data_IF_322547016865
#
_entry.id   IF_322547016865
#
_cell.length_a   1.000
_cell.length_b   1.000
_cell.length_c   1.000
_cell.angle_alpha   90.00
_cell.angle_beta   90.00
_cell.angle_gamma   90.00
#
_symmetry.space_group_name_H-M   'P 1'
#
loop_
_entity.id
_entity.type
_entity.pdbx_description
1 polymer ?
#
# COMPACT_ATOMS: atom_id res chain seq x y z
N UNK A 1 11.40 9.37 18.51
CA UNK A 1 11.55 8.70 17.48
C UNK A 1 12.97 8.46 17.39
N UNK A 2 13.67 7.01 17.06
CA UNK A 2 14.92 6.76 16.96
C UNK A 2 15.65 6.35 15.85
N UNK A 3 16.42 7.18 15.10
CA UNK A 3 16.97 7.21 14.31
C UNK A 3 17.96 6.29 13.88
N UNK A 4 18.26 5.44 12.55
CA UNK A 4 19.90 5.35 11.84
C UNK A 4 20.43 6.28 11.30
N UNK A 5 21.08 6.82 11.80
CA UNK A 5 21.86 8.51 10.79
C UNK A 5 23.44 7.74 10.21
N UNK A 6 24.15 6.33 10.26
CA UNK A 6 24.73 5.62 9.70
C UNK A 6 24.98 6.27 8.11
N UNK A 7 26.49 6.53 7.46
CA UNK A 7 26.68 7.45 6.20
C UNK A 7 25.64 6.85 5.12
N UNK A 8 25.87 5.82 4.60
CA UNK A 8 24.73 4.58 3.64
C UNK A 8 23.00 4.52 3.88
N UNK A 9 23.09 4.77 4.81
CA UNK A 9 21.62 4.69 5.20
C UNK A 9 21.25 5.73 5.07
N UNK A 10 21.25 6.96 6.08
CA UNK A 10 21.43 8.23 5.82
C UNK A 10 21.26 9.08 4.13
N UNK A 11 22.18 8.42 3.45
CA UNK A 11 22.18 8.56 1.69
C UNK A 11 20.77 7.77 1.01
N UNK A 12 20.94 6.81 1.24
CA UNK A 12 19.90 5.95 0.64
C UNK A 12 18.54 6.27 1.38
N UNK A 13 18.15 6.88 2.41
CA UNK A 13 16.67 7.13 2.87
C UNK A 13 16.41 8.63 2.37
N UNK A 14 17.50 9.24 2.08
CA UNK A 14 17.21 10.75 1.34
C UNK A 14 16.87 10.28 -0.05
N UNK A 15 17.54 9.49 -0.82
CA UNK A 15 17.31 8.69 -1.94
C UNK A 15 15.51 8.46 -2.34
N UNK A 16 15.57 7.52 -1.21
CA UNK A 16 14.17 6.36 -1.21
C UNK A 16 12.68 7.97 -1.20
N UNK A 17 13.06 8.54 -0.64
CA UNK A 17 11.30 9.42 -0.25
C UNK A 17 12.04 10.57 -1.16
N UNK A 18 13.05 10.77 -1.72
CA UNK A 18 13.50 12.09 -2.59
C UNK A 18 13.40 12.99 -1.67
N UNK A 19 13.92 13.05 -0.14
CA UNK A 19 13.87 14.14 0.74
C UNK A 19 14.99 14.16 1.24
N UNK A 20 16.23 15.22 0.75
CA UNK A 20 17.60 15.70 1.04
C UNK A 20 17.53 15.99 2.25
N UNK A 21 16.55 17.07 3.11
CA UNK A 21 16.59 17.11 4.73
C UNK A 21 16.26 15.87 5.62
N UNK A 22 16.23 14.82 5.11
CA UNK A 22 15.63 13.46 6.23
C UNK A 22 17.31 13.56 7.04
N UNK A 23 17.11 13.55 8.00
CA UNK A 23 18.51 13.47 9.23
C UNK A 23 18.28 12.02 9.37
N UNK A 24 17.61 10.83 9.53
CA UNK A 24 17.92 9.58 9.59
C UNK A 24 16.95 8.73 9.27
N UNK A 25 17.02 7.38 9.51
CA UNK A 25 15.95 6.38 8.86
C UNK A 25 15.21 5.89 9.89
N UNK A 26 14.10 5.96 10.39
CA UNK A 26 13.45 6.12 11.80
C UNK A 26 13.27 4.49 11.56
N UNK A 27 13.61 3.54 13.10
CA UNK A 27 13.17 2.72 13.84
C UNK A 27 12.18 2.53 14.33
N UNK A 28 11.50 1.08 14.25
CA UNK A 28 10.60 0.97 14.99
C UNK A 28 10.67 1.08 16.54
N UNK A 29 9.43 1.86 16.61
CA UNK A 29 9.05 2.66 18.15
C UNK A 29 8.34 1.79 19.22
N UNK A 30 7.32 0.97 18.29
CA UNK A 30 6.10 0.25 19.21
C UNK A 30 6.88 -1.06 19.59
N UNK A 31 6.29 -1.57 20.87
CA UNK A 31 6.37 -2.83 21.17
C UNK A 31 5.17 -3.41 21.08
N UNK A 32 5.07 -4.86 19.72
CA UNK A 32 4.40 -5.52 19.29
C UNK A 32 4.20 -6.67 19.75
N UNK A 33 5.24 -6.98 20.31
CA UNK A 33 5.49 -8.72 20.21
C UNK A 33 6.22 -9.36 21.83
N UNK A 34 6.41 -10.19 21.85
CA UNK A 34 7.64 -10.34 23.23
C UNK A 34 8.71 -10.92 23.04
N UNK A 35 9.06 -10.81 21.08
CA UNK A 35 10.23 -10.22 20.85
C UNK A 35 10.38 -8.91 20.76
N UNK A 36 11.65 -8.30 21.19
CA UNK A 36 12.11 -6.58 21.14
C UNK A 36 12.23 -6.56 19.61
N UNK A 37 10.92 -5.75 19.05
CA UNK A 37 11.19 -5.27 17.35
C UNK A 37 11.55 -3.70 17.38
N UNK A 38 11.13 -3.05 18.77
CA UNK A 38 11.66 -1.76 18.56
C UNK A 38 13.36 -1.92 18.49
N UNK A 39 13.48 -0.87 17.72
CA UNK A 39 15.24 -0.29 17.56
C UNK A 39 15.70 -1.34 16.46
N UNK A 40 14.75 -2.78 16.19
CA UNK A 40 15.71 -3.64 15.21
C UNK A 40 15.04 -3.85 13.48
N UNK A 41 13.95 -3.04 13.57
CA UNK A 41 13.13 -2.93 12.40
C UNK A 41 12.92 -1.37 11.74
N UNK A 42 12.59 -1.61 10.76
CA UNK A 42 12.67 -0.12 9.78
C UNK A 42 11.31 0.36 10.70
N UNK A 43 11.00 1.42 10.97
CA UNK A 43 9.34 2.38 11.35
C UNK A 43 8.35 1.61 10.18
N UNK A 44 7.51 0.95 10.47
CA UNK A 44 6.47 0.45 9.78
C UNK A 44 5.41 1.62 9.21
N UNK A 45 5.59 2.98 9.87
CA UNK A 45 4.50 3.75 9.63
C UNK A 45 5.19 4.12 8.09
N UNK A 46 6.44 4.25 7.86
CA UNK A 46 7.37 5.21 6.47
C UNK A 46 7.62 3.72 5.91
N UNK A 47 7.97 2.87 6.53
CA UNK A 47 8.10 2.08 5.28
C UNK A 47 7.71 0.04 5.37
N UNK A 48 6.45 0.31 5.43
CA UNK A 48 5.23 -0.61 5.32
C UNK A 48 6.01 -1.44 4.01
N UNK A 49 5.63 -2.68 4.20
CA UNK A 49 6.31 -4.24 3.54
C UNK A 49 7.63 -3.62 2.86
N UNK A 50 8.54 -3.03 3.28
CA UNK A 50 9.67 -3.33 2.90
C UNK A 50 10.43 -4.77 3.57
N UNK A 51 11.33 -4.89 2.89
CA UNK A 51 12.18 -6.23 3.47
C UNK A 51 12.07 -6.45 5.32
N UNK A 52 12.28 -5.21 5.92
CA UNK A 52 13.32 -4.95 7.27
C UNK A 52 12.26 -4.47 8.13
N UNK A 53 11.06 -4.16 7.56
CA UNK A 53 9.82 -3.69 8.43
C UNK A 53 9.47 -4.94 9.19
N UNK A 54 8.96 -4.11 10.46
CA UNK A 54 8.68 -4.91 11.67
C UNK A 54 7.75 -6.01 11.38
N UNK A 55 6.57 -5.77 10.47
CA UNK A 55 5.30 -6.46 10.65
C UNK A 55 5.10 -6.64 8.79
N UNK A 56 4.96 -7.82 8.38
CA UNK A 56 4.55 -8.28 6.75
C UNK A 56 2.91 -7.96 7.47
N UNK A 57 2.21 -7.00 6.26
CA UNK A 57 0.92 -7.03 5.91
C UNK A 57 0.37 -7.82 5.33
N UNK A 58 -1.00 -9.01 5.29
CA UNK A 58 -1.18 -9.23 4.46
C UNK A 58 -2.11 -8.64 2.75
N UNK A 59 -2.06 -8.74 2.14
CA UNK A 59 -2.93 -8.53 0.97
C UNK A 59 -1.81 -7.03 0.75
N UNK A 60 -0.69 -6.54 0.98
CA UNK A 60 0.16 -5.86 0.41
C UNK A 60 0.52 -6.41 -1.29
N UNK A 61 1.27 -5.29 -1.75
CA UNK A 61 1.73 -6.33 -2.49
C UNK A 61 3.11 -6.68 -2.40
N UNK A 62 3.97 -7.38 -3.27
CA UNK A 62 4.73 -8.16 -2.58
C UNK A 62 5.98 -7.16 -1.69
N UNK A 63 6.63 -8.07 -0.97
CA UNK A 63 7.78 -7.20 0.26
C UNK A 63 9.09 -6.68 -1.04
N UNK A 64 9.36 -5.63 -0.17
CA UNK A 64 10.38 -4.92 -1.72
C UNK A 64 11.82 -5.05 -1.11
N UNK A 65 13.02 -5.23 -1.61
CA UNK A 65 14.30 -5.02 -1.02
C UNK A 65 14.69 -3.19 -1.68
N UNK A 66 15.06 -2.54 -0.38
CA UNK A 66 15.42 -1.37 -0.58
C UNK A 66 16.46 -0.83 -0.67
N UNK A 67 17.07 0.04 -1.33
CA UNK A 67 18.70 0.79 -1.02
C UNK A 67 19.06 0.39 0.50
N UNK A 68 18.05 1.06 1.07
CA UNK A 68 18.25 1.50 2.29
C UNK A 68 18.72 0.29 3.45
N UNK A 69 17.96 -0.82 3.11
CA UNK A 69 18.17 -1.68 3.64
C UNK A 69 19.90 -2.81 3.73
N UNK A 70 20.46 -2.37 2.24
CA UNK A 70 21.39 -2.16 1.56
C UNK A 70 22.38 -1.81 2.43
N UNK A 71 22.19 -0.31 2.70
CA UNK A 71 22.91 0.80 2.95
C UNK A 71 23.08 0.15 4.78
N UNK A 72 22.17 0.05 5.55
CA UNK A 72 22.06 -0.74 6.48
C UNK A 72 23.46 -1.83 6.94
N UNK A 73 23.38 -2.97 5.76
CA UNK A 73 24.12 -3.92 5.89
C UNK A 73 25.76 -3.43 5.32
N UNK A 74 25.91 -2.53 4.98
CA UNK A 74 27.03 -1.72 4.41
C UNK A 74 27.79 -1.10 5.35
N UNK A 75 27.30 -0.33 6.03
CA UNK A 75 27.41 0.62 7.63
C UNK A 75 27.56 -0.25 8.85
N UNK A 76 27.11 -1.28 8.56
CA UNK A 76 26.89 -2.38 9.77
C UNK A 76 29.21 -3.24 9.39
N UNK A 77 30.07 -2.97 8.50
CA UNK A 77 30.66 -3.42 7.94
C UNK A 77 30.66 -4.59 8.05
N UNK A 78 30.04 -5.49 8.32
CA UNK A 78 29.63 -7.11 7.88
C UNK A 78 29.67 -7.61 6.24
N UNK A 79 29.19 -6.76 5.34
CA UNK A 79 28.51 -6.89 4.41
C UNK A 79 29.22 -5.63 3.32
N UNK A 80 29.30 -6.53 1.83
CA UNK A 80 29.59 -5.22 0.95
C UNK A 80 28.41 -5.77 -0.17
N UNK A 81 27.27 -4.84 0.39
CA UNK A 81 25.98 -6.01 -0.94
C UNK A 81 26.79 -4.89 -2.17
N UNK A 82 25.98 -5.39 -3.08
CA UNK A 82 25.73 -5.06 -4.54
C UNK A 82 24.36 -4.56 -4.59
N UNK A 83 24.58 -3.35 -4.71
CA UNK A 83 23.12 -2.59 -5.00
C UNK A 83 22.20 -3.19 -6.17
N UNK A 84 22.93 -3.50 -7.41
CA UNK A 84 22.20 -4.43 -8.04
C UNK A 84 21.02 -5.37 -7.58
N UNK A 85 21.05 -6.06 -6.35
CA UNK A 85 20.11 -6.77 -6.32
C UNK A 85 19.27 -5.65 -5.29
N UNK A 86 19.56 -4.52 -4.87
CA UNK A 86 17.77 -3.67 -4.71
C UNK A 86 16.92 -3.89 -5.65
N UNK A 87 15.36 -4.05 -5.28
CA UNK A 87 14.23 -3.77 -6.22
C UNK A 87 14.44 -2.56 -6.69
N UNK A 88 13.72 -2.65 -7.89
CA UNK A 88 13.77 -1.18 -8.73
C UNK A 88 12.14 -0.73 -7.87
N UNK A 89 12.49 0.26 -7.67
CA UNK A 89 11.52 1.27 -6.94
C UNK A 89 10.69 2.24 -7.86
N UNK A 90 8.98 1.90 -7.74
CA UNK A 90 8.22 2.59 -9.17
C UNK A 90 7.24 3.75 -8.36
N UNK A 91 7.29 4.84 -7.72
CA UNK A 91 6.43 5.34 -7.37
C UNK A 91 5.17 5.03 -7.00
N UNK A 92 4.41 5.11 -6.35
CA UNK A 92 3.16 4.75 -5.93
C UNK A 92 2.42 3.26 -5.97
N UNK A 93 3.92 2.34 -6.45
CA UNK A 93 3.67 1.13 -5.58
C UNK A 93 4.25 0.59 -3.98
N UNK A 94 5.44 1.24 -4.83
CA UNK A 94 6.36 0.65 -3.37
C UNK A 94 6.64 2.07 -2.30
N UNK A 95 5.99 1.05 -1.22
CA UNK A 95 6.21 2.33 -0.11
C UNK A 95 6.56 3.25 0.21
N UNK A 96 6.81 4.67 0.52
CA UNK A 96 7.28 5.98 0.41
C UNK A 96 8.03 6.52 -0.30
N UNK A 97 8.36 5.06 -1.63
CA UNK A 97 8.92 5.65 -2.89
C UNK A 97 8.88 6.92 -3.50
N UNK A 98 10.01 8.45 -3.25
CA UNK A 98 9.46 9.43 -3.91
C UNK A 98 8.43 9.80 -3.58
N UNK A 99 7.96 9.92 -2.08
CA UNK A 99 6.74 10.53 -1.54
C UNK A 99 6.97 11.85 -0.86
N UNK A 100 8.14 12.21 -0.82
CA UNK A 100 8.84 13.44 -0.55
C UNK A 100 8.87 13.51 0.78
N UNK A 101 9.34 14.90 1.57
CA UNK A 101 9.91 14.62 2.88
C UNK A 101 8.40 14.70 3.93
N UNK A 102 7.31 15.18 3.81
CA UNK A 102 6.14 14.93 4.10
C UNK A 102 5.71 13.92 4.60
N UNK A 103 6.04 12.86 4.00
CA UNK A 103 5.56 11.34 3.84
C UNK A 103 6.42 10.33 5.07
N UNK A 104 7.71 11.40 5.19
CA UNK A 104 8.57 10.70 6.36
C UNK A 104 8.26 11.37 7.31
N UNK A 105 7.99 12.78 7.69
CA UNK A 105 7.74 13.62 8.59
C UNK A 105 6.77 14.10 9.23
N UNK A 106 5.87 14.03 8.59
CA UNK A 106 4.80 14.54 9.10
C UNK A 106 3.15 13.29 9.07
N UNK A 107 2.43 13.84 10.19
CA UNK A 107 1.31 12.50 10.60
C UNK A 107 0.61 11.76 8.98
N UNK A 108 0.74 10.52 8.92
CA UNK A 108 -0.43 9.94 7.67
C UNK A 108 -1.53 10.67 7.93
N UNK A 109 -2.42 10.80 8.80
CA UNK A 109 -3.47 11.79 8.84
C UNK A 109 -3.31 12.71 10.14
N UNK A 110 -4.03 14.11 9.27
CA UNK A 110 -4.19 15.15 10.34
C UNK A 110 -5.52 15.62 10.53
N UNK A 111 -6.48 15.89 11.36
CA UNK A 111 -7.96 16.02 11.87
C UNK A 111 -8.50 15.34 10.57
N UNK A 112 -8.57 14.16 10.76
CA UNK A 112 -9.35 13.08 9.65
C UNK A 112 -9.05 13.25 8.20
N UNK A 113 -8.07 13.86 8.05
CA UNK A 113 -7.63 14.04 5.88
C UNK A 113 -6.62 13.45 6.12
N UNK A 114 -5.99 12.68 4.72
CA UNK A 114 -4.68 12.33 4.48
C UNK A 114 -4.28 12.97 3.24
N UNK A 115 -3.18 13.87 3.27
CA UNK A 115 -2.42 14.00 1.67
C UNK A 115 -1.85 13.28 0.90
N UNK A 116 -2.20 11.85 1.36
CA UNK A 116 -1.12 10.54 0.84
C UNK A 116 -2.65 9.70 0.33
N UNK A 117 -3.53 10.11 -0.04
CA UNK A 117 -4.44 9.01 -0.03
C UNK A 117 -4.35 7.28 -1.23
N UNK A 118 -3.29 7.30 -1.64
CA UNK A 118 -2.47 6.06 -2.25
C UNK A 118 -2.22 5.17 -1.23
N UNK A 119 -1.91 6.05 0.05
CA UNK A 119 -1.16 4.87 0.99
C UNK A 119 -1.91 4.75 2.22
N UNK A 120 -2.21 5.81 2.24
CA UNK A 120 -3.15 6.02 4.09
C UNK A 120 -4.77 7.00 3.34
N UNK A 121 -5.78 5.94 4.20
CA UNK A 121 -7.48 6.27 4.22
C UNK A 121 -7.61 6.84 5.50
N UNK A 122 -8.57 7.76 5.52
CA UNK A 122 -9.23 8.35 6.89
C UNK A 122 -10.24 8.37 6.80
N UNK A 123 -11.36 7.32 5.80
CA UNK A 123 -12.76 7.49 6.36
C UNK A 123 -13.05 5.83 6.05
N UNK A 124 -13.51 5.26 7.24
CA UNK A 124 -14.08 3.88 6.85
C UNK A 124 -14.93 3.81 6.36
N UNK A 125 -15.33 2.45 5.57
CA UNK A 125 -15.63 2.02 4.15
C UNK A 125 -15.58 2.38 2.99
N UNK A 126 -14.44 3.36 3.08
CA UNK A 126 -13.67 3.47 1.59
C UNK A 126 -13.00 3.05 1.19
N UNK A 127 -12.94 2.55 -0.23
CA UNK A 127 -12.61 1.87 -1.26
C UNK A 127 -11.08 2.18 -2.03
N UNK A 128 -10.17 1.77 -2.58
CA UNK A 128 -9.36 2.31 -3.08
C UNK A 128 -8.55 1.22 -3.56
N UNK A 129 -8.19 1.27 -5.05
CA UNK A 129 -6.87 -0.04 -5.86
C UNK A 129 -5.78 0.21 -4.53
N UNK A 130 -5.36 -1.68 -4.66
CA UNK A 130 -4.18 -1.87 -4.34
C UNK A 130 -2.83 -1.12 -4.94
N UNK A 131 -1.97 -0.50 -4.47
CA UNK A 131 -1.13 -0.19 -4.83
C UNK A 131 -0.50 -0.85 -6.19
N UNK A 132 -0.09 -2.01 -6.27
CA UNK A 132 -0.54 -2.97 -7.79
C UNK A 132 -1.59 -3.06 -8.49
N UNK A 133 -2.36 -2.06 -8.30
CA UNK A 133 -2.95 -2.10 -9.23
C UNK A 133 -4.60 -3.60 -9.64
N UNK A 134 -4.50 -4.68 -8.67
CA UNK A 134 -4.72 -5.75 -8.79
C UNK A 134 -5.76 -6.19 -8.30
N UNK A 135 -6.44 -5.47 -7.31
CA UNK A 135 -7.45 -5.69 -6.26
C UNK A 135 -7.73 -4.20 -5.66
N UNK A 136 -9.19 -3.99 -5.83
CA UNK A 136 -9.86 -3.37 -4.93
C UNK A 136 -9.76 -3.91 -3.43
N UNK A 137 -9.38 -2.84 -2.20
CA UNK A 137 -8.96 -2.38 -1.04
C UNK A 137 -9.96 -1.99 -0.52
N UNK A 138 -10.18 -2.25 0.99
CA UNK A 138 -11.10 -1.62 1.49
C UNK A 138 -9.88 -1.00 2.89
N UNK A 139 -10.69 0.12 3.27
CA UNK A 139 -9.67 1.18 4.21
C UNK A 139 -9.96 0.60 5.53
N UNK A 140 -8.92 -0.13 6.40
CA UNK A 140 -8.94 -0.78 7.44
C UNK A 140 -9.04 -0.27 8.80
N UNK A 141 -9.98 -0.02 9.30
CA UNK A 141 -10.43 1.37 10.49
C UNK A 141 -10.91 0.32 11.58
N UNK A 142 -10.64 0.18 13.04
CA UNK A 142 -11.60 -0.37 13.56
C UNK A 142 -11.85 0.62 15.06
N UNK A 143 -13.19 0.72 15.41
CA UNK A 143 -13.93 1.16 16.50
C UNK A 143 -13.24 0.65 17.71
N UNK A 144 -12.38 1.59 18.65
CA UNK A 144 -12.25 0.87 20.14
C UNK A 144 -13.56 1.40 20.85
N UNK A 145 -13.40 0.53 22.32
CA UNK A 145 -14.51 0.80 23.08
C UNK A 145 -14.02 1.97 23.79
N UNK A 146 -12.76 2.35 23.80
CA UNK A 146 -11.86 3.13 24.81
C UNK A 146 -10.38 3.32 24.01
N UNK A 147 -9.87 4.36 23.72
CA UNK A 147 -8.22 5.10 23.89
C UNK A 147 -7.80 5.02 24.68
N UNK A 148 -6.81 4.27 25.51
CA UNK A 148 -6.04 4.41 26.50
C UNK A 148 -5.00 5.42 26.12
N UNK A 149 -4.32 6.24 27.21
CA UNK A 149 -3.82 7.41 27.47
C UNK A 149 -2.38 7.36 26.48
N UNK A 150 -1.54 6.36 26.57
CA UNK A 150 -0.71 5.58 25.63
C UNK A 150 -0.59 5.77 24.35
N UNK A 151 -1.98 5.60 23.48
CA UNK A 151 -2.85 5.35 22.30
C UNK A 151 -2.95 6.61 21.72
N UNK A 152 -3.28 8.14 22.93
CA UNK A 152 -4.27 9.10 22.38
C UNK A 152 -3.20 10.00 21.34
N UNK A 153 -1.46 9.82 21.47
CA UNK A 153 -1.09 10.45 20.87
C UNK A 153 -1.37 10.25 18.73
N UNK A 154 -1.38 9.16 18.49
CA UNK A 154 -2.01 8.43 17.27
C UNK A 154 -3.60 8.53 17.79
N UNK A 155 -3.83 9.37 17.83
CA UNK A 155 -5.27 9.74 17.67
C UNK A 155 -5.36 10.80 16.89
N UNK A 156 -5.94 9.75 15.76
CA UNK A 156 -6.06 10.97 14.12
C UNK A 156 -7.51 11.41 13.89
N UNK A 157 -8.28 11.10 14.89
CA UNK A 157 -9.78 11.50 14.77
C UNK A 157 -10.46 11.98 15.99
N UNK A 158 -11.71 12.67 15.95
CA UNK A 158 -12.30 13.10 17.20
C UNK A 158 -13.09 12.19 18.05
N UNK A 159 -13.02 10.69 17.11
CA UNK A 159 -13.41 9.43 17.99
C UNK A 159 -12.56 8.44 18.24
N UNK A 160 -13.37 7.20 18.75
CA UNK A 160 -12.12 5.96 18.80
C UNK A 160 -12.38 4.87 18.13
N UNK A 161 -12.10 5.67 16.64
CA UNK A 161 -11.47 4.82 15.06
C UNK A 161 -10.46 5.12 15.08
N UNK A 162 -9.39 4.16 14.58
CA UNK A 162 -8.17 4.06 14.37
C UNK A 162 -7.70 3.14 13.11
N UNK A 163 -6.74 3.22 13.16
CA UNK A 163 -5.87 1.84 11.75
C UNK A 163 -5.82 1.08 12.60
N UNK A 164 -5.55 -0.30 12.34
CA UNK A 164 -5.34 -1.43 12.97
C UNK A 164 -4.35 -1.75 13.74
N UNK A 165 -3.30 -0.93 13.48
CA UNK A 165 -1.49 -1.28 14.66
C UNK A 165 -1.20 -0.79 15.09
N UNK A 166 -0.06 -1.27 15.81
CA UNK A 166 0.68 -0.11 16.21
C UNK A 166 1.85 0.09 15.77
N UNK A 167 2.53 -0.76 14.68
CA UNK A 167 3.42 -0.43 13.81
C UNK A 167 3.83 0.52 12.94
N UNK A 168 2.63 0.84 11.90
CA UNK A 168 2.61 1.87 11.20
C UNK A 168 1.24 2.88 12.33
N UNK A 169 2.00 3.24 13.17
CA UNK A 169 1.33 4.16 14.46
C UNK A 169 0.24 4.56 14.54
N UNK A 170 -0.50 3.83 14.55
CA UNK A 170 -2.01 3.59 13.98
C UNK A 170 -2.70 4.07 12.74
N UNK A 171 -1.93 4.24 12.04
CA UNK A 171 -2.28 5.40 10.63
C UNK A 171 -3.51 3.68 10.20
N UNK A 172 -4.44 4.83 9.68
CA UNK A 172 -5.18 3.71 8.53
C UNK A 172 -5.29 4.24 7.06
N UNK A 173 -4.89 2.16 6.88
CA UNK A 173 -4.55 2.26 5.29
C UNK A 173 -5.40 1.19 4.19
N UNK A 174 -5.12 0.91 3.30
CA UNK A 174 -5.91 0.10 2.45
C UNK A 174 -5.57 -1.33 2.31
N UNK A 175 -6.03 -1.78 3.58
CA UNK A 175 -4.80 -3.48 3.64
C UNK A 175 -6.59 -4.42 3.75
N UNK A 176 -7.48 -4.16 3.30
CA UNK A 176 -8.66 -5.21 3.94
C UNK A 176 -9.10 -5.67 2.23
N UNK A 177 -8.94 -6.87 1.65
CA UNK A 177 -9.36 -7.37 0.20
C UNK A 177 -10.81 -7.14 0.27
N UNK A 178 -11.50 -6.92 -0.41
CA UNK A 178 -12.79 -7.12 -0.98
C UNK A 178 -12.99 -8.18 -1.73
N UNK A 179 -13.77 -9.49 -0.92
CA UNK A 179 -14.00 -10.45 -1.09
C UNK A 179 -14.47 -10.80 -2.67
N UNK A 180 -13.96 -11.26 -3.79
CA UNK A 180 -14.22 -11.06 -4.82
C UNK A 180 -14.19 -10.08 -5.79
N UNK A 181 -13.28 -9.21 -5.84
CA UNK A 181 -13.13 -8.02 -6.32
C UNK A 181 -11.31 -8.09 -6.93
N UNK A 182 -11.25 -9.09 -7.34
CA UNK A 182 -9.84 -9.17 -7.67
C UNK A 182 -9.84 -8.96 -9.18
N UNK A 183 -9.39 -7.97 -9.50
CA UNK A 183 -9.20 -7.91 -10.97
C UNK A 183 -8.30 -8.68 -11.49
N UNK A 184 -7.20 -9.42 -11.30
CA UNK A 184 -6.62 -10.33 -11.73
C UNK A 184 -7.35 -11.94 -12.15
N UNK A 185 -8.76 -11.99 -11.43
CA UNK A 185 -9.08 -13.51 -10.90
C UNK A 185 -10.44 -13.23 -11.98
N UNK A 186 -10.34 -14.40 -12.57
CA UNK A 186 -11.87 -15.06 -13.62
C UNK A 186 -12.90 -15.41 -12.97
N UNK A 187 -12.50 -15.51 -11.73
CA UNK A 187 -14.02 -15.47 -10.81
C UNK A 187 -14.46 -14.63 -9.84
N UNK A 188 -14.03 -13.50 -9.98
CA UNK A 188 -14.35 -12.44 -9.22
C UNK A 188 -15.77 -11.64 -10.07
N UNK A 189 -16.35 -11.00 -8.96
CA UNK A 189 -17.71 -10.15 -9.14
C UNK A 189 -17.94 -8.93 -9.57
N UNK A 190 -18.79 -8.99 -11.02
CA UNK A 190 -18.73 -7.35 -10.85
C UNK A 190 -19.87 -6.25 -9.88
N UNK A 191 -19.50 -5.02 -9.86
CA UNK A 191 -20.09 -4.08 -8.66
C UNK A 191 -21.88 -4.39 -9.19
N UNK A 192 -22.38 -4.83 -10.25
CA UNK A 192 -23.47 -4.84 -10.51
C UNK A 192 -23.78 -6.45 -11.80
N UNK A 193 -25.09 -6.83 -11.17
CA UNK A 193 -25.77 -7.08 -12.81
C UNK A 193 -26.68 -7.05 -13.18
N UNK A 194 -27.05 -6.62 -14.02
CA UNK A 194 -26.17 -6.50 -15.23
C UNK A 194 -24.46 -5.98 -15.25
N UNK A 195 -23.54 -5.97 -15.46
CA UNK A 195 -22.05 -5.47 -15.86
C UNK A 195 -22.55 -4.09 -16.52
N UNK A 196 -23.13 -3.00 -15.61
CA UNK A 196 -23.01 -1.50 -16.26
C UNK A 196 -21.95 -0.67 -16.77
N UNK A 197 -21.25 -1.36 -15.76
CA UNK A 197 -19.94 -0.97 -15.56
C UNK A 197 -18.73 -1.18 -16.24
N UNK A 198 -19.26 -2.18 -17.21
CA UNK A 198 -18.12 -2.65 -18.41
C UNK A 198 -16.76 -3.49 -16.83
N UNK A 199 -17.03 -4.35 -16.68
CA UNK A 199 -15.58 -4.66 -15.89
C UNK A 199 -15.21 -5.93 -16.60
N UNK A 200 -14.03 -5.91 -16.93
CA UNK A 200 -12.74 -7.26 -17.48
C UNK A 200 -12.03 -8.19 -16.28
N UNK A 201 -12.21 -9.06 -15.55
CA UNK A 201 -11.60 -9.73 -15.03
C UNK A 201 -10.84 -10.68 -15.54
N UNK A 202 -9.36 -11.09 -15.43
CA UNK A 202 -8.33 -11.41 -16.66
C UNK A 202 -6.75 -10.83 -15.56
N UNK A 203 -5.55 -11.72 -16.31
CA UNK A 203 -4.64 -12.15 -15.27
C UNK A 203 -4.10 -10.60 -15.90
N UNK A 204 -4.75 -9.66 -17.35
CA UNK A 204 -3.94 -8.59 -17.69
C UNK A 204 -4.98 -7.29 -17.03
N UNK A 205 -5.76 -7.52 -16.31
CA UNK A 205 -6.77 -6.27 -15.71
C UNK A 205 -6.33 -5.99 -14.34
N UNK A 206 -6.44 -4.81 -14.49
CA UNK A 206 -5.58 -3.72 -13.36
C UNK A 206 -7.42 -2.98 -12.32
N UNK A 207 -7.42 -3.02 -11.97
CA UNK A 207 -8.00 -1.47 -10.81
C UNK A 207 -7.85 -0.31 -11.36
N UNK A 208 -9.29 0.75 -11.43
CA UNK A 208 -9.34 1.91 -11.96
C UNK A 208 -10.28 2.57 -10.93
N UNK A 209 -9.67 4.08 -10.94
CA UNK A 209 -10.55 5.02 -10.10
C UNK A 209 -11.79 5.39 -11.51
N UNK A 210 -12.78 5.01 -11.42
CA UNK A 210 -13.99 5.30 -12.46
C UNK A 210 -15.15 5.28 -12.58
N UNK A 211 -16.22 6.32 -13.17
CA UNK A 211 -17.38 6.22 -12.77
C UNK A 211 -17.88 5.89 -14.66
N UNK A 212 -17.46 5.67 -15.08
CA UNK A 212 -17.48 5.06 -16.79
C UNK A 212 -18.76 3.67 -16.58
N UNK A 213 -19.59 4.01 -16.79
CA UNK A 213 -20.60 2.74 -17.33
C UNK A 213 -21.89 3.32 -18.16
N UNK A 214 -22.69 2.08 -18.74
CA UNK A 214 -23.67 2.77 -19.83
C UNK A 214 -24.60 3.53 -19.23
N UNK A 215 -25.00 4.23 -20.32
CA UNK A 215 -26.18 5.53 -20.57
C UNK A 215 -27.48 5.06 -19.99
N UNK A 216 -27.55 4.01 -19.51
CA UNK A 216 -29.27 3.39 -18.86
C UNK A 216 -28.86 3.96 -17.61
N UNK A 217 -27.28 4.10 -16.39
CA UNK A 217 -27.30 4.61 -15.41
C UNK A 217 -26.71 5.84 -15.08
N UNK A 218 -28.17 6.73 -15.88
CA UNK A 218 -28.27 8.27 -15.69
C UNK A 218 -28.13 9.01 -14.50
N UNK A 219 -28.91 8.33 -13.77
CA UNK A 219 -28.98 9.21 -12.34
C UNK A 219 -27.82 9.42 -11.87
N UNK A 220 -27.96 10.63 -11.09
CA UNK A 220 -26.62 11.36 -9.82
C UNK A 220 -25.86 10.39 -8.95
N UNK A 221 -26.80 9.37 -8.75
CA UNK A 221 -26.53 8.18 -7.95
C UNK A 221 -25.21 7.26 -8.59
N UNK A 222 -24.92 7.77 -10.04
CA UNK A 222 -23.84 6.77 -10.19
C UNK A 222 -22.85 7.95 -10.64
N UNK A 223 -22.82 8.95 -10.12
CA UNK A 223 -21.61 9.87 -10.65
C UNK A 223 -20.37 9.78 -9.70
N UNK A 224 -20.47 8.92 -8.76
CA UNK A 224 -19.39 8.69 -7.43
C UNK A 224 -18.58 7.84 -8.10
N UNK A 225 -17.15 8.24 -8.13
CA UNK A 225 -16.12 7.47 -8.50
C UNK A 225 -15.87 6.08 -7.99
N UNK A 226 -16.01 4.87 -8.71
CA UNK A 226 -15.60 3.68 -7.74
C UNK A 226 -14.43 2.83 -8.37
N UNK A 227 -14.26 1.75 -7.49
CA UNK A 227 -12.56 1.08 -7.89
C UNK A 227 -13.08 -0.27 -8.88
N UNK A 228 -13.16 -0.10 -10.51
CA UNK A 228 -13.37 -0.85 -11.44
C UNK A 228 -12.37 -1.39 -12.57
N UNK A 229 -12.79 -2.78 -12.31
CA UNK A 229 -11.45 -3.76 -12.83
C UNK A 229 -11.44 -3.68 -14.97
N UNK A 230 -10.79 -3.13 -15.33
CA UNK A 230 -10.54 -2.67 -16.97
C UNK A 230 -9.09 -3.95 -17.32
N UNK A 231 -9.54 -4.11 -18.36
CA UNK A 231 -8.46 -5.15 -19.18
C UNK A 231 -7.36 -4.31 -19.57
N UNK A 232 -5.96 -4.20 -19.75
CA UNK A 232 -4.87 -3.63 -19.99
C UNK A 232 -4.08 -3.87 -20.84
N UNK A 233 -3.83 -3.35 -21.95
CA UNK A 233 -2.32 -4.14 -22.74
C UNK A 233 -1.27 -3.04 -23.06
N UNK A 234 -0.79 -2.93 -22.85
CA UNK A 234 1.07 -2.14 -22.81
C UNK A 234 1.32 -2.21 -24.23
N UNK A 235 1.72 -0.97 -24.29
CA UNK A 235 2.46 -0.43 -25.54
C UNK A 235 4.20 -2.02 -25.48
N UNK A 236 4.58 -1.65 -26.70
CA UNK A 236 6.04 -2.68 -26.52
C UNK A 236 6.95 -1.81 -26.02
N UNK A 237 7.08 -0.84 -26.05
CA UNK A 237 8.36 -0.22 -24.75
C UNK A 237 7.51 0.62 -23.69
N UNK A 238 6.86 0.53 -23.38
CA UNK A 238 5.44 0.19 -21.89
C UNK A 238 5.40 1.49 -21.80
N UNK A 239 5.48 2.72 -22.53
CA UNK A 239 5.28 4.15 -22.44
C UNK A 239 3.88 4.09 -22.41
N UNK A 240 3.14 3.64 -22.64
CA UNK A 240 2.00 3.84 -22.69
C UNK A 240 0.83 2.84 -22.40
N UNK A 241 -0.66 2.68 -21.94
CA UNK A 241 -1.28 1.25 -22.40
C UNK A 241 -2.16 1.54 -22.99
N UNK A 242 -3.22 0.62 -23.68
CA UNK A 242 -4.50 0.47 -23.70
C UNK A 242 -5.92 0.60 -22.57
N UNK A 243 -6.62 0.95 -22.24
CA UNK A 243 -7.60 0.23 -21.26
C UNK A 243 -8.56 -0.30 -22.32
N UNK A 244 -9.20 -1.64 -21.92
CA UNK A 244 -10.44 -2.17 -22.20
C UNK A 244 -11.98 -2.92 -22.11
N UNK A 245 -12.91 -2.47 -22.19
CA UNK A 245 -14.07 -2.93 -21.45
C UNK A 245 -14.87 -4.01 -22.39
N UNK A 246 -16.20 -4.49 -21.17
CA UNK A 246 -16.48 -5.56 -21.77
C UNK A 246 -17.26 -4.76 -22.71
N UNK A 247 -17.49 -5.03 -23.79
CA UNK A 247 -18.27 -5.00 -25.51
C UNK A 247 -19.66 -5.59 -24.54
N UNK A 248 -20.78 -3.98 -25.45
CA UNK A 248 -21.99 -4.18 -25.07
C UNK A 248 -23.02 -5.02 -26.20
N UNK A 249 -21.96 -5.68 -27.01
CA UNK A 249 -22.42 -6.52 -28.25
C UNK A 249 -22.80 -7.86 -27.73
N UNK A 250 -24.05 -8.40 -27.96
CA UNK A 250 -24.28 -9.91 -27.50
C UNK A 250 -23.85 -10.77 -27.43
N UNK A 251 -22.16 -10.58 -27.49
CA UNK A 251 -20.68 -11.61 -27.79
C UNK A 251 -20.35 -11.89 -26.19
N UNK A 252 -20.75 -12.64 -25.48
CA UNK A 252 -20.24 -12.24 -23.90
C UNK A 252 -18.85 -12.47 -24.13
N UNK A 253 -18.46 -12.15 -23.50
CA UNK A 253 -16.29 -11.85 -23.24
C UNK A 253 -15.94 -11.46 -24.18
N UNK A 254 -16.77 -10.61 -25.24
CA UNK A 254 -15.74 -9.61 -26.09
C UNK A 254 -15.27 -8.29 -25.79
N UNK A 255 -14.19 -7.90 -25.88
CA UNK A 255 -13.78 -6.31 -25.22
C UNK A 255 -13.74 -5.45 -25.99
N UNK A 256 -13.33 -4.26 -25.84
CA UNK A 256 -13.33 -2.85 -26.56
C UNK A 256 -12.34 -2.21 -26.08
N UNK A 257 -11.75 -1.33 -26.88
CA UNK A 257 -11.12 -0.30 -26.43
C UNK A 257 -11.55 0.93 -26.65
N UNK A 258 -10.98 1.71 -25.15
CA UNK A 258 -11.79 3.16 -24.75
C UNK A 258 -10.52 4.27 -25.04
N UNK A 259 -9.88 3.73 -25.37
CA UNK A 259 -8.51 4.63 -25.47
C UNK A 259 -6.83 4.38 -24.80
N UNK A 260 -6.16 4.91 -24.63
CA UNK A 260 -5.02 4.83 -24.69
C UNK A 260 -4.22 5.83 -23.14
N UNK A 261 -3.92 5.14 -22.36
CA UNK A 261 -3.16 6.09 -21.37
C UNK A 261 -1.81 6.22 -21.94
N UNK A 262 -1.62 8.01 -21.33
CA UNK A 262 0.39 8.23 -21.83
C UNK A 262 0.65 8.69 -20.21
N UNK A 263 -0.15 9.26 -19.52
CA UNK A 263 0.27 10.37 -17.91
C UNK A 263 -0.62 9.91 -16.72
N UNK A 264 -0.23 10.20 -15.70
CA UNK A 264 -0.87 9.96 -14.82
C UNK A 264 -2.45 10.95 -14.17
N UNK A 265 -3.43 10.51 -14.16
CA UNK A 265 -4.37 11.33 -13.99
C UNK A 265 -5.30 12.37 -15.52
N UNK A 266 -4.54 11.34 -16.27
CA UNK A 266 -5.24 11.68 -17.58
C UNK A 266 -6.81 10.67 -17.86
N UNK A 267 -7.80 11.57 -18.07
CA UNK A 267 -9.52 10.96 -17.60
C UNK A 267 -9.45 10.54 -19.60
N UNK A 268 -9.97 8.78 -19.69
CA UNK A 268 -10.37 8.07 -20.95
C UNK A 268 -12.17 8.29 -20.70
N UNK A 269 -12.81 9.11 -22.05
CA UNK A 269 -14.33 8.88 -21.92
C UNK A 269 -14.50 7.92 -23.50
N UNK A 270 -15.39 7.19 -23.25
CA UNK A 270 -15.85 6.49 -24.83
C UNK A 270 -17.12 6.95 -25.27
N UNK A 271 -16.83 6.96 -26.32
CA UNK A 271 -18.65 7.13 -27.05
C UNK A 271 -19.78 6.07 -26.99
N UNK A 272 -20.68 6.56 -26.47
CA UNK A 272 -21.95 5.24 -26.28
C UNK A 272 -21.97 5.18 -24.61
N UNK A 273 -21.34 5.84 -23.34
CA UNK A 273 -20.98 5.58 -22.16
C UNK A 273 -20.75 6.88 -21.86
N UNK A 274 -21.35 6.65 -20.24
CA UNK A 274 -21.44 8.08 -19.71
C UNK A 274 -20.14 8.17 -18.74
N UNK A 275 -19.52 9.08 -17.71
CA UNK A 275 -18.30 8.94 -17.05
C UNK A 275 -17.06 8.63 -17.72
N UNK A 276 -16.13 8.50 -16.95
CA UNK A 276 -15.02 8.46 -17.07
C UNK A 276 -13.85 7.40 -16.34
N UNK A 277 -12.82 7.13 -17.10
CA UNK A 277 -11.62 6.26 -16.35
C UNK A 277 -10.45 7.14 -16.17
N UNK A 278 -10.21 6.90 -14.81
CA UNK A 278 -8.98 7.87 -14.25
C UNK A 278 -7.69 6.69 -14.73
N UNK A 279 -6.37 7.71 -15.58
CA UNK A 279 -5.56 6.95 -15.86
C UNK A 279 -4.51 7.21 -14.77
N UNK A 280 -3.76 6.27 -14.80
CA UNK A 280 -2.01 6.02 -13.76
C UNK A 280 -1.03 6.33 -14.84
N UNK A 281 -0.06 6.63 -14.22
CA UNK A 281 1.29 6.65 -14.54
C UNK A 281 1.66 5.32 -15.44
N UNK A 282 1.90 5.24 -16.62
CA UNK A 282 2.28 4.24 -17.50
C UNK A 282 3.49 3.28 -16.95
N UNK A 283 4.65 3.89 -16.34
CA UNK A 283 5.60 3.08 -15.38
C UNK A 283 5.03 2.22 -14.38
N UNK A 284 3.59 2.45 -13.31
CA UNK A 284 3.00 2.16 -12.39
C UNK A 284 2.17 0.79 -13.30
N UNK A 285 2.16 0.58 -14.48
CA UNK A 285 1.17 -0.64 -14.76
C UNK A 285 2.45 -1.49 -15.89
N UNK A 286 3.42 -1.29 -16.76
CA UNK A 286 3.75 -1.26 -17.41
C UNK A 286 5.30 -1.58 -17.06
N UNK A 287 5.68 -2.81 -17.58
CA UNK A 287 7.47 -2.63 -17.54
C UNK A 287 7.89 -2.81 -15.56
N UNK A 288 7.01 -2.86 -15.21
CA UNK A 288 6.88 -3.04 -13.85
C UNK A 288 8.06 -4.69 -13.25
N UNK A 289 9.06 -4.35 -13.25
CA UNK A 289 10.34 -5.61 -13.23
C UNK A 289 9.72 -6.58 -12.23
N UNK A 290 9.70 -7.94 -12.50
CA UNK A 290 9.52 -8.90 -11.37
C UNK A 290 10.35 -8.53 -10.08
N UNK A 291 9.94 -8.96 -8.30
CA UNK A 291 10.84 -8.99 -7.53
C UNK A 291 11.64 -9.49 -7.91
N UNK A 292 13.09 -8.99 -7.80
CA UNK A 292 14.36 -10.00 -7.10
C UNK A 292 14.73 -10.63 -6.80
N UNK A 293 13.41 -10.68 -5.29
CA UNK A 293 13.43 -11.92 -4.68
C UNK A 293 12.50 -12.79 -4.09
N UNK A 294 11.59 -12.32 -5.25
CA UNK A 294 10.55 -13.74 -5.67
C UNK A 294 10.46 -15.08 -5.53
N UNK A 295 11.60 -15.38 -5.96
CA UNK A 295 11.86 -17.05 -5.86
C UNK A 295 10.89 -17.50 -4.60
N UNK A 296 9.87 -18.22 -4.19
CA UNK A 296 9.40 -18.99 -3.58
C UNK A 296 10.58 -19.51 -2.28
N UNK A 297 10.93 -18.96 -1.45
CA UNK A 297 11.61 -19.45 -0.28
C UNK A 297 10.50 -20.41 0.54
N UNK A 298 10.02 -21.41 0.12
CA UNK A 298 10.16 -22.61 0.71
C UNK A 298 10.26 -22.30 2.27
N UNK A 299 9.89 -21.78 3.03
CA UNK A 299 9.44 -21.62 5.00
C UNK A 299 9.44 -22.84 4.96
N UNK A 300 10.49 -23.64 5.51
CA UNK A 300 11.06 -24.68 5.91
C UNK A 300 9.93 -24.79 7.27
N UNK A 301 9.03 -25.41 7.46
CA UNK A 301 7.59 -25.11 8.40
C UNK A 301 8.50 -25.48 9.80
N UNK A 302 8.77 -24.39 10.47
CA UNK A 302 9.21 -24.57 11.88
C UNK A 302 8.36 -24.93 13.08
N UNK A 303 8.63 -26.14 12.97
CA UNK A 303 7.85 -26.89 14.15
C UNK A 303 8.14 -26.71 15.36
N UNK A 304 7.99 -25.22 15.56
CA UNK A 304 7.98 -24.44 17.20
C UNK A 304 6.06 -25.13 17.33
N UNK A 305 6.17 -25.76 18.54
CA UNK A 305 4.79 -25.66 18.99
C UNK A 305 4.31 -24.03 18.80
N UNK A 306 2.97 -23.36 18.85
CA UNK A 306 2.80 -22.23 19.39
C UNK A 306 2.47 -22.87 20.84
N UNK A 307 2.86 -21.69 21.64
CA UNK A 307 2.21 -21.53 23.53
C UNK A 307 0.74 -21.40 23.29
N UNK A 308 -0.12 -22.33 23.82
CA UNK A 308 -1.35 -21.90 24.04
C UNK A 308 -0.98 -21.24 24.96
N UNK A 309 -1.61 -19.84 25.21
CA UNK A 309 -2.39 -18.73 26.19
C UNK A 309 -1.59 -18.23 27.16
N UNK A 310 -0.89 -17.52 27.14
CA UNK A 310 -0.23 -16.89 27.77
C UNK A 310 -1.40 -15.22 28.48
N UNK A 311 -1.43 -15.24 29.82
CA UNK A 311 -2.79 -14.32 30.15
C UNK A 311 -1.56 -12.37 29.51
N UNK A 312 -2.41 -11.70 29.83
CA UNK A 312 -2.09 -10.39 29.40
C UNK A 312 -0.68 -9.74 30.60
N UNK A 313 -0.06 -9.08 30.04
CA UNK A 313 1.23 -9.18 31.33
C UNK A 313 0.49 -7.55 31.87
N UNK A 314 0.28 -7.90 33.10
CA UNK A 314 0.03 -6.96 33.89
C UNK A 314 1.42 -6.46 34.50
N UNK A 315 1.53 -4.78 34.53
CA UNK A 315 2.14 -4.05 34.94
C UNK A 315 3.71 -4.03 35.48
N UNK A 316 4.81 -4.08 34.63
CA UNK A 316 6.08 -4.29 35.79
C UNK A 316 6.58 -2.78 36.38
N UNK A 317 6.42 -2.75 37.86
CA UNK A 317 6.75 -1.13 38.58
C UNK A 317 7.75 -0.58 37.97
N UNK A 318 8.51 0.48 37.41
CA UNK A 318 8.98 1.38 36.93
C UNK A 318 10.63 1.30 38.00
N UNK A 319 11.87 0.52 37.74
CA UNK A 319 12.94 0.88 38.55
C UNK A 319 13.19 2.14 38.76
N UNK A 320 13.46 2.00 40.31
CA UNK A 320 13.78 3.39 40.97
C UNK A 320 15.05 4.05 40.57
N UNK A 321 15.65 4.46 40.48
CA UNK A 321 16.49 5.44 40.09
C UNK A 321 17.64 5.33 41.28
N UNK A 322 19.06 4.68 41.18
CA UNK A 322 19.77 4.79 42.35
C UNK A 322 21.00 5.88 41.87
N UNK A 323 21.34 6.63 42.72
CA UNK A 323 22.26 7.91 42.39
C UNK A 323 23.49 7.47 42.01
N UNK A 324 24.16 7.82 41.18
CA UNK A 324 25.98 7.33 40.96
C UNK A 324 26.22 8.49 41.69
N UNK A 325 27.68 7.96 42.24
CA UNK A 325 28.37 8.58 43.09
C UNK A 325 28.90 10.04 42.82
#
# INVERSE_FOLDING_TARGET
>A
VTKMITPKVLEKVQDHFGCSTLNGAELENQDTSSCSIVGSHWEGRIFLNELMAAVAIQNMPHPFVSEVTLGLFEDSGWYLPDYSNADTLIQDLHWGYNQGCNFATEKCVENGVTDFGKFWCAEAGTYACSLDRKSVMGCLMYTYEEISEGIQSWNYFSGNTLGPTATPDYCPFYGSSITNRVCTDTNSDTVNTPNYYREVFGSSSRCFDSNLRDTVLSSSEYDATHQLCYEVECSSDNSAYTIKIESSASTTGSVVDIGTCTEDGQTLTSSGFTGEVTCVSPALLCGVPASKFSESTTLAPTTAPMPTTAPLPTTAPLPTTAPLP
#
